data_IF_182368410049
#
_entry.id   IF_182368410049
#
_cell.length_a   1.000
_cell.length_b   1.000
_cell.length_c   1.000
_cell.angle_alpha   90.00
_cell.angle_beta   90.00
_cell.angle_gamma   90.00
#
_symmetry.space_group_name_H-M   'P 1'
#
loop_
_entity.id
_entity.type
_entity.pdbx_description
1 polymer ?
#
# COMPACT_ATOMS: atom_id res chain seq x y z
N UNK A 1 15.26 31.06 6.75
CA UNK A 1 16.56 30.78 5.38
C UNK A 1 16.70 29.56 5.30
N UNK A 2 17.38 28.28 6.44
CA UNK A 2 17.81 26.73 5.49
C UNK A 2 16.66 26.13 5.41
N UNK A 3 15.52 26.67 5.83
CA UNK A 3 13.79 25.57 5.14
C UNK A 3 13.91 25.94 3.72
N UNK A 4 14.14 26.77 3.32
CA UNK A 4 14.23 27.50 1.75
C UNK A 4 15.21 26.83 0.69
N UNK A 5 16.46 26.74 1.43
CA UNK A 5 17.18 26.64 0.58
C UNK A 5 16.95 25.00 0.54
N UNK A 6 16.62 24.28 1.38
CA UNK A 6 16.13 22.55 0.89
C UNK A 6 15.47 22.48 -0.21
N UNK A 7 14.21 23.48 -0.33
CA UNK A 7 13.11 23.26 -0.69
C UNK A 7 13.38 23.35 -2.47
N UNK A 8 14.36 24.07 -2.89
CA UNK A 8 15.38 24.94 -4.47
C UNK A 8 15.75 23.72 -4.65
N UNK A 9 16.74 23.18 -3.61
CA UNK A 9 17.58 22.00 -4.10
C UNK A 9 16.67 20.82 -4.91
N UNK A 10 15.90 20.16 -3.82
CA UNK A 10 14.90 19.15 -4.05
C UNK A 10 13.95 19.42 -5.46
N UNK A 11 13.65 20.87 -5.89
CA UNK A 11 12.50 21.23 -7.01
C UNK A 11 13.94 20.74 -8.25
N UNK A 12 15.57 21.65 -8.14
CA UNK A 12 16.02 21.02 -9.00
C UNK A 12 16.53 20.13 -9.89
N UNK A 13 16.72 19.00 -8.68
CA UNK A 13 16.67 17.65 -8.58
C UNK A 13 15.40 16.76 -9.50
N UNK A 14 14.37 17.29 -9.59
CA UNK A 14 13.24 17.40 -9.87
C UNK A 14 13.43 17.13 -11.56
N UNK A 15 14.04 18.28 -11.93
CA UNK A 15 14.04 18.31 -13.52
C UNK A 15 15.08 18.05 -14.39
N UNK A 16 16.21 17.66 -13.55
CA UNK A 16 16.86 16.73 -14.32
C UNK A 16 16.96 15.53 -14.61
N UNK A 17 15.82 14.78 -14.37
CA UNK A 17 15.12 13.16 -14.61
C UNK A 17 14.23 13.18 -16.29
N UNK A 18 14.85 14.01 -16.84
CA UNK A 18 13.81 14.29 -17.82
C UNK A 18 14.42 15.02 -19.31
N UNK A 19 15.47 14.14 -20.05
CA UNK A 19 15.56 15.12 -20.97
C UNK A 19 16.62 14.02 -21.49
N UNK A 20 16.66 13.11 -22.36
CA UNK A 20 16.91 12.32 -23.29
C UNK A 20 16.42 12.27 -24.61
N UNK A 21 16.67 13.22 -26.06
CA UNK A 21 16.25 13.41 -27.28
C UNK A 21 17.23 12.50 -28.08
N UNK A 22 16.72 11.08 -27.93
CA UNK A 22 17.44 10.18 -29.09
C UNK A 22 16.43 10.34 -30.23
N UNK A 23 16.95 10.88 -31.82
CA UNK A 23 15.90 10.41 -33.10
C UNK A 23 16.80 9.08 -33.42
N UNK A 24 16.17 7.89 -33.17
CA UNK A 24 16.13 6.48 -33.72
C UNK A 24 15.38 6.75 -35.00
N UNK A 25 15.86 6.34 -35.85
CA UNK A 25 14.65 5.92 -37.05
C UNK A 25 14.25 4.32 -37.21
N UNK A 26 12.84 4.71 -36.57
CA UNK A 26 12.06 3.32 -36.41
C UNK A 26 11.83 2.09 -36.98
N UNK A 27 12.33 0.73 -37.06
CA UNK A 27 11.43 -0.34 -37.96
C UNK A 27 9.98 -0.14 -37.52
N UNK A 28 9.23 -0.88 -38.44
CA UNK A 28 7.60 -1.13 -38.69
C UNK A 28 7.45 -2.05 -37.23
N UNK A 29 6.37 -1.02 -36.39
CA UNK A 29 5.72 -1.18 -35.08
C UNK A 29 5.15 -2.59 -34.97
N UNK A 30 6.39 -3.26 -33.83
CA UNK A 30 5.72 -4.61 -33.49
C UNK A 30 4.35 -4.27 -33.01
N UNK A 31 3.71 -5.30 -32.29
CA UNK A 31 2.39 -5.86 -32.50
C UNK A 31 2.18 -5.41 -31.65
N UNK A 32 1.72 -5.02 -30.15
CA UNK A 32 1.35 -4.04 -29.12
C UNK A 32 1.20 -5.05 -28.23
N UNK A 33 1.58 -5.72 -27.61
CA UNK A 33 1.31 -6.53 -25.95
C UNK A 33 0.14 -6.12 -25.76
N UNK A 34 -1.12 -7.23 -25.75
CA UNK A 34 -2.23 -7.09 -25.39
C UNK A 34 -1.65 -6.76 -23.52
N UNK A 35 -2.38 -5.67 -22.91
CA UNK A 35 -2.16 -5.65 -21.50
C UNK A 35 -2.74 -6.46 -20.54
N UNK A 36 -1.77 -6.98 -19.75
CA UNK A 36 -2.42 -8.41 -18.50
C UNK A 36 -3.63 -7.51 -17.98
N UNK A 37 -4.59 -8.65 -17.93
CA UNK A 37 -5.66 -8.38 -16.90
C UNK A 37 -5.32 -7.80 -15.72
N UNK A 38 -6.90 -6.29 -15.89
CA UNK A 38 -6.21 -5.69 -14.59
C UNK A 38 -6.17 -7.19 -13.21
N UNK A 39 -5.24 -6.60 -12.20
CA UNK A 39 -5.76 -7.91 -10.86
C UNK A 39 -7.12 -7.29 -10.18
N UNK A 40 -7.91 -8.35 -10.41
CA UNK A 40 -8.95 -8.60 -9.86
C UNK A 40 -8.96 -8.39 -8.28
N UNK A 41 -9.13 -7.52 -7.98
CA UNK A 41 -9.26 -7.38 -6.18
C UNK A 41 -10.28 -8.47 -5.74
N UNK A 42 -9.72 -9.67 -4.77
CA UNK A 42 -10.68 -10.37 -4.09
C UNK A 42 -11.24 -10.10 -2.60
N UNK A 43 -11.79 -8.90 -2.46
CA UNK A 43 -12.54 -8.24 -1.77
C UNK A 43 -13.55 -9.76 -0.77
N UNK A 44 -13.29 -10.54 -0.27
CA UNK A 44 -14.09 -11.33 0.64
C UNK A 44 -14.78 -10.71 1.43
N UNK A 45 -15.63 -11.47 2.56
CA UNK A 45 -17.19 -10.87 2.92
C UNK A 45 -16.21 -10.60 4.57
N UNK A 46 -15.12 -11.31 4.72
CA UNK A 46 -14.11 -10.73 5.78
C UNK A 46 -13.66 -9.47 5.93
N UNK A 47 -12.67 -9.41 4.72
CA UNK A 47 -12.19 -8.66 4.45
C UNK A 47 -13.01 -7.31 4.70
N UNK A 48 -14.12 -7.32 3.69
CA UNK A 48 -15.38 -6.36 3.82
C UNK A 48 -15.95 -5.95 5.62
N UNK A 49 -16.38 -6.74 6.41
CA UNK A 49 -16.38 -6.73 7.56
C UNK A 49 -15.75 -6.03 8.67
N UNK A 50 -14.13 -6.49 8.18
CA UNK A 50 -13.24 -6.04 8.73
C UNK A 50 -12.83 -3.96 8.85
N UNK A 51 -12.96 -3.91 7.42
CA UNK A 51 -13.17 -2.73 6.77
C UNK A 51 -14.35 -1.77 7.34
N UNK A 52 -15.10 -2.27 7.28
CA UNK A 52 -16.69 -1.95 8.12
C UNK A 52 -16.33 -1.50 9.22
N UNK A 53 -15.84 -2.16 9.84
CA UNK A 53 -15.26 -2.15 11.32
C UNK A 53 -14.60 -1.26 11.88
N UNK A 54 -13.20 -1.17 10.79
CA UNK A 54 -12.30 0.43 10.87
C UNK A 54 -13.11 1.07 10.95
N UNK A 55 -13.83 1.35 9.17
CA UNK A 55 -14.21 2.79 9.27
C UNK A 55 -15.63 3.72 9.71
N UNK A 56 -15.83 2.40 10.67
CA UNK A 56 -16.99 3.08 12.08
C UNK A 56 -16.33 3.27 13.13
N UNK A 57 -15.29 3.14 13.13
CA UNK A 57 -14.57 3.34 14.77
C UNK A 57 -14.19 4.30 15.39
N UNK A 58 -14.51 5.11 16.10
CA UNK A 58 -14.36 6.53 16.90
C UNK A 58 -12.75 6.48 16.76
N UNK A 59 -11.86 7.38 16.42
CA UNK A 59 -10.77 7.93 15.58
C UNK A 59 -10.70 8.07 17.12
N UNK A 60 -11.34 8.95 18.40
CA UNK A 60 -10.70 9.39 19.52
C UNK A 60 -11.68 8.21 20.75
N UNK A 61 -11.55 6.75 20.66
CA UNK A 61 -12.01 5.92 21.17
C UNK A 61 -10.33 5.58 22.52
N UNK A 62 -10.61 5.53 23.00
CA UNK A 62 -9.51 4.78 24.10
C UNK A 62 -9.33 3.28 24.24
N UNK A 63 -8.29 2.52 24.28
CA UNK A 63 -8.64 1.41 24.04
C UNK A 63 -8.75 0.42 25.28
N UNK A 64 -10.32 -0.39 25.23
CA UNK A 64 -10.80 -0.77 26.87
C UNK A 64 -9.32 -1.55 27.41
N UNK A 65 -9.81 -1.43 28.71
CA UNK A 65 -8.96 -2.08 29.22
C UNK A 65 -8.75 -3.88 29.39
N UNK A 66 -7.81 -4.59 29.05
CA UNK A 66 -7.73 -6.06 28.34
C UNK A 66 -7.33 -6.63 29.92
N UNK A 67 -6.62 -6.30 31.08
CA UNK A 67 -6.90 -6.67 32.19
C UNK A 67 -7.39 -7.82 33.14
N UNK A 68 -8.64 -7.59 32.45
CA UNK A 68 -9.86 -8.89 33.01
C UNK A 68 -10.14 -9.67 32.25
N UNK A 69 -9.42 -9.44 30.47
CA UNK A 69 -9.84 -10.39 29.81
C UNK A 69 -9.15 -12.45 29.92
N UNK A 70 -9.62 -12.88 30.59
CA UNK A 70 -9.18 -14.28 30.87
C UNK A 70 -9.52 -14.72 28.94
N UNK A 71 -8.22 -15.49 28.35
CA UNK A 71 -8.24 -16.54 26.98
C UNK A 71 -8.86 -17.70 27.77
N UNK A 72 -9.84 -17.24 26.76
CA UNK A 72 -10.64 -18.84 26.62
C UNK A 72 -10.19 -20.05 25.40
N UNK A 73 -9.65 -19.75 24.91
CA UNK A 73 -9.31 -20.79 23.79
C UNK A 73 -8.47 -21.58 24.38
N UNK A 74 -9.27 -22.85 23.64
CA UNK A 74 -8.47 -23.95 24.48
C UNK A 74 -6.83 -24.05 23.92
N UNK A 75 -5.85 -24.45 25.35
CA UNK A 75 -4.72 -24.55 25.39
C UNK A 75 -4.34 -25.79 24.29
N UNK A 76 -4.06 -24.91 22.97
CA UNK A 76 -3.28 -25.73 21.88
C UNK A 76 -2.41 -26.65 22.61
N UNK A 77 -2.88 -28.17 23.09
CA UNK A 77 -1.71 -29.38 23.63
C UNK A 77 -1.16 -29.66 21.96
N UNK A 78 0.31 -29.24 22.13
CA UNK A 78 1.41 -29.42 20.83
C UNK A 78 0.72 -31.04 20.50
N UNK A 79 0.89 -31.34 19.28
CA UNK A 79 0.86 -32.94 19.02
C UNK A 79 1.74 -33.84 19.60
N UNK A 80 1.67 -34.94 20.71
CA UNK A 80 2.73 -35.51 20.79
C UNK A 80 3.34 -36.07 19.42
N UNK A 81 4.70 -35.74 19.80
CA UNK A 81 5.67 -36.51 18.86
C UNK A 81 5.79 -38.18 19.01
#
# INVERSE_FOLDING_TARGET
MKKLVLIAAIAAALTACGGSSHTESSPPPAPTPTPPPSPVSMIDSFFAAVQSLAGSSPEDAEPVAIDSIAATAPERTEPVQ
#
